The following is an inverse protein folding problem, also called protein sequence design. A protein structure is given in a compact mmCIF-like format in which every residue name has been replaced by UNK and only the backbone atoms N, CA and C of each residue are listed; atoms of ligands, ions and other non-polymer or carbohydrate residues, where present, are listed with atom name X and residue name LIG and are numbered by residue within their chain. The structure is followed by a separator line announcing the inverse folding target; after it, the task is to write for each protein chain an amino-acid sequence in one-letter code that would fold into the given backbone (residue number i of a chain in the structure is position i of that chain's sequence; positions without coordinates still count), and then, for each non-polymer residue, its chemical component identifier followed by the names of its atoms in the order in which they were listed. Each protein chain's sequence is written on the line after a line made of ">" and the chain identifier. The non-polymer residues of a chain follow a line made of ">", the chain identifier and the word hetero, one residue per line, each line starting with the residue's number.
data_IF_088252539405
#
_entry.id   IF_088252539405
#
_cell.length_a   1.000
_cell.length_b   1.000
_cell.length_c   1.000
_cell.angle_alpha   90.00
_cell.angle_beta   90.00
_cell.angle_gamma   90.00
#
_symmetry.space_group_name_H-M   'P 1'
#
loop_
_entity.id
_entity.type
_entity.pdbx_description
1 polymer ?
#
# COMPACT_ATOMS: atom_id res chain seq x y z
N UNK A 1 -12.73 -31.84 80.12
CA UNK A 1 -13.72 -31.52 79.57
C UNK A 1 -13.41 -29.90 78.80
N UNK A 2 -13.09 -29.73 77.94
CA UNK A 2 -12.68 -28.72 76.66
C UNK A 2 -14.19 -28.11 76.62
N UNK A 3 -14.45 -26.20 76.79
CA UNK A 3 -15.42 -25.83 76.36
C UNK A 3 -15.31 -25.30 74.74
N UNK A 4 -16.12 -25.94 74.03
CA UNK A 4 -16.16 -25.82 72.58
C UNK A 4 -16.04 -24.26 72.36
N UNK A 5 -15.28 -23.89 70.73
CA UNK A 5 -15.01 -22.44 70.70
C UNK A 5 -16.51 -21.89 70.26
N UNK A 6 -16.56 -20.76 70.28
CA UNK A 6 -17.81 -19.78 69.98
C UNK A 6 -17.78 -19.54 68.42
N UNK A 7 -18.80 -19.05 67.62
CA UNK A 7 -18.78 -19.24 66.51
C UNK A 7 -18.43 -17.43 66.59
N UNK A 8 -17.12 -17.09 66.11
CA UNK A 8 -16.79 -15.60 65.48
C UNK A 8 -17.98 -15.36 64.65
N UNK A 9 -18.37 -14.06 65.38
CA UNK A 9 -19.58 -13.36 64.78
C UNK A 9 -19.21 -12.17 63.54
N UNK A 10 -19.33 -12.66 62.93
CA UNK A 10 -19.04 -11.44 61.11
C UNK A 10 -18.92 -10.28 61.34
N UNK A 11 -17.59 -9.46 61.63
CA UNK A 11 -17.65 -7.83 61.83
C UNK A 11 -18.28 -7.55 60.38
N UNK A 12 -18.94 -6.79 61.05
CA UNK A 12 -19.71 -4.95 60.35
C UNK A 12 -18.99 -4.46 59.61
N UNK A 13 -18.87 -4.79 58.75
CA UNK A 13 -18.05 -3.54 57.10
C UNK A 13 -18.58 -2.19 57.40
N UNK A 14 -17.46 -1.78 57.66
CA UNK A 14 -17.34 -0.09 58.34
C UNK A 14 -18.08 0.43 56.69
N UNK A 15 -18.53 1.70 57.18
CA UNK A 15 -19.32 2.34 56.63
C UNK A 15 -18.67 2.67 54.89
N UNK A 16 -19.60 1.99 54.04
CA UNK A 16 -19.01 2.27 52.54
C UNK A 16 -19.20 3.24 51.96
N UNK A 17 -18.52 4.19 51.55
CA UNK A 17 -19.32 5.34 51.10
C UNK A 17 -19.17 5.39 49.59
N UNK A 18 -20.44 4.99 49.28
CA UNK A 18 -21.11 4.66 47.76
C UNK A 18 -21.45 2.85 47.23
N UNK A 19 -22.43 2.93 46.26
CA UNK A 19 -22.34 1.47 45.75
C UNK A 19 -21.60 0.46 45.63
N UNK A 20 -20.88 -1.03 45.76
CA UNK A 20 -19.73 -1.64 45.26
C UNK A 20 -19.48 -1.55 44.40
N UNK A 21 -20.55 -0.78 43.25
CA UNK A 21 -19.91 -0.33 41.58
C UNK A 21 -19.75 0.52 41.17
N UNK A 22 -18.47 1.71 42.66
CA UNK A 22 -18.29 3.06 41.94
C UNK A 22 -17.49 2.28 40.83
N UNK A 23 -18.08 3.60 39.62
CA UNK A 23 -17.15 3.77 38.29
C UNK A 23 -15.57 3.55 39.19
N UNK A 24 -14.95 2.38 39.02
CA UNK A 24 -13.52 2.04 39.27
C UNK A 24 -12.47 3.53 38.36
N UNK A 25 -11.76 3.91 39.29
CA UNK A 25 -11.18 5.42 39.41
C UNK A 25 -10.72 5.40 38.42
N UNK A 26 -10.14 6.47 37.22
CA UNK A 26 -10.28 6.70 35.82
C UNK A 26 -9.16 6.40 35.98
N UNK A 27 -7.70 6.07 36.53
CA UNK A 27 -6.63 5.08 36.57
C UNK A 27 -6.94 3.55 35.90
N UNK A 28 -7.88 3.12 37.36
CA UNK A 28 -7.86 1.58 37.16
C UNK A 28 -8.51 1.07 35.78
N UNK A 29 -9.08 2.18 34.99
CA UNK A 29 -9.90 2.27 33.80
C UNK A 29 -9.02 1.89 32.42
N UNK A 30 -8.27 3.22 32.07
CA UNK A 30 -7.19 2.73 31.59
C UNK A 30 -6.62 1.85 31.71
N UNK A 31 -6.00 1.23 32.82
CA UNK A 31 -4.92 0.21 33.14
C UNK A 31 -5.81 -1.04 32.63
N UNK A 32 -6.85 -1.44 33.01
CA UNK A 32 -8.25 -2.29 32.22
C UNK A 32 -7.77 -2.53 30.70
N UNK A 33 -8.42 -1.36 29.93
CA UNK A 33 -8.16 -1.06 28.84
C UNK A 33 -6.69 -1.11 28.07
N UNK A 34 -6.18 -0.79 28.50
CA UNK A 34 -4.44 -0.99 28.52
C UNK A 34 -4.40 -2.79 27.96
N UNK A 35 -4.75 -3.66 28.70
CA UNK A 35 -3.96 -4.79 29.24
C UNK A 35 -5.88 -5.57 28.19
N UNK A 36 -6.89 -5.29 27.83
CA UNK A 36 -7.69 -5.80 27.23
C UNK A 36 -7.62 -5.51 26.34
N UNK A 37 -6.73 -4.51 25.34
CA UNK A 37 -5.89 -4.26 24.27
C UNK A 37 -4.81 -4.99 24.09
N UNK A 38 -4.10 -4.93 24.91
CA UNK A 38 -2.76 -5.97 24.80
C UNK A 38 -3.21 -7.40 24.40
N UNK A 39 -4.32 -8.03 25.29
CA UNK A 39 -4.82 -9.30 25.72
C UNK A 39 -5.11 -9.71 23.74
N UNK A 40 -6.15 -8.66 23.24
CA UNK A 40 -6.73 -8.91 21.88
C UNK A 40 -5.73 -8.53 20.92
N UNK A 41 -4.74 -7.41 21.03
CA UNK A 41 -3.65 -7.61 20.67
C UNK A 41 -2.93 -8.89 19.66
N UNK A 42 -2.42 -9.65 21.11
CA UNK A 42 -1.79 -10.95 21.21
C UNK A 42 -2.89 -12.17 20.57
N UNK A 43 -4.00 -11.89 20.87
CA UNK A 43 -5.15 -12.82 20.36
C UNK A 43 -4.87 -12.58 18.34
N UNK A 44 -5.33 -11.42 18.15
CA UNK A 44 -5.32 -11.57 16.69
C UNK A 44 -3.87 -12.01 15.54
N UNK A 45 -2.75 -11.64 16.62
CA UNK A 45 -1.37 -11.96 16.12
C UNK A 45 -1.22 -13.42 16.06
N UNK A 46 -1.93 -14.15 17.36
CA UNK A 46 -1.87 -15.57 17.42
C UNK A 46 -3.04 -16.30 16.14
N UNK A 47 -4.23 -15.80 16.16
CA UNK A 47 -5.02 -16.53 15.10
C UNK A 47 -4.37 -16.06 13.41
N UNK A 48 -3.54 -15.07 13.45
CA UNK A 48 -3.45 -14.39 12.22
C UNK A 48 -1.99 -15.65 11.40
N UNK A 49 -1.43 -16.02 12.61
CA UNK A 49 -0.30 -17.01 12.74
C UNK A 49 -0.64 -18.12 12.62
N UNK A 50 -1.56 -18.36 13.06
CA UNK A 50 -2.85 -19.67 12.90
C UNK A 50 -3.15 -19.77 11.49
N UNK A 51 -3.53 -19.09 10.80
CA UNK A 51 -4.43 -18.73 9.41
C UNK A 51 -3.09 -18.57 8.28
N UNK A 52 -1.79 -18.27 8.54
CA UNK A 52 -0.79 -18.20 7.92
C UNK A 52 -0.01 -19.72 7.64
N UNK A 53 0.16 -20.19 8.87
CA UNK A 53 0.56 -21.56 9.01
C UNK A 53 -0.57 -22.74 8.66
N UNK A 54 -1.36 -22.60 8.15
CA UNK A 54 -2.48 -23.87 7.81
C UNK A 54 -3.11 -24.47 9.02
N UNK A 55 -3.09 -24.46 10.15
CA UNK A 55 -3.23 -25.38 11.21
C UNK A 55 -4.85 -24.83 11.92
N UNK A 56 -5.44 -24.47 10.75
CA UNK A 56 -6.49 -23.98 11.63
C UNK A 56 -7.39 -24.73 11.00
N UNK A 57 -8.63 -25.54 11.59
CA UNK A 57 -9.28 -26.24 11.37
C UNK A 57 -10.53 -24.69 10.59
N UNK A 58 -10.93 -24.77 9.40
CA UNK A 58 -11.88 -24.16 9.04
C UNK A 58 -13.18 -24.81 9.03
N UNK A 59 -14.25 -23.95 10.60
CA UNK A 59 -15.43 -24.33 10.76
C UNK A 59 -16.43 -23.14 10.07
N UNK A 60 -15.87 -22.74 9.56
CA UNK A 60 -16.77 -21.75 8.72
C UNK A 60 -17.34 -22.56 6.94
N UNK A 61 -17.88 -23.24 6.42
CA UNK A 61 -18.42 -23.80 5.22
C UNK A 61 -17.82 -22.13 4.02
N UNK A 62 -17.82 -20.99 4.40
CA UNK A 62 -17.95 -20.17 3.18
C UNK A 62 -16.00 -19.90 3.23
N UNK A 63 -15.59 -19.99 4.32
CA UNK A 63 -14.01 -20.31 4.18
C UNK A 63 -13.03 -21.19 3.49
N UNK A 64 -13.73 -22.33 3.41
CA UNK A 64 -13.66 -23.36 2.97
C UNK A 64 -13.60 -23.28 1.63
N UNK A 65 -14.90 -23.24 1.17
CA UNK A 65 -15.28 -22.45 -0.34
C UNK A 65 -14.73 -21.34 -0.68
N UNK A 66 -14.16 -20.43 -0.54
CA UNK A 66 -13.03 -19.68 -0.77
C UNK A 66 -11.42 -19.83 -0.69
N UNK A 67 -11.45 -20.81 0.09
CA UNK A 67 -9.68 -21.47 -0.12
C UNK A 67 -9.78 -22.39 -1.36
N UNK A 68 -10.72 -23.51 -1.57
CA UNK A 68 -10.97 -24.00 -2.58
C UNK A 68 -11.10 -23.16 -3.97
N UNK A 69 -11.84 -22.34 -4.19
CA UNK A 69 -11.64 -20.92 -5.31
C UNK A 69 -10.26 -20.76 -5.33
N UNK A 70 -9.59 -20.40 -4.38
CA UNK A 70 -8.07 -19.18 -4.70
C UNK A 70 -6.91 -20.83 -5.00
N UNK A 71 -7.42 -21.85 -4.82
CA UNK A 71 -6.64 -22.80 -5.16
C UNK A 71 -6.48 -23.48 -6.54
N UNK A 72 -7.74 -23.39 -6.71
CA UNK A 72 -8.42 -23.24 -8.61
C UNK A 72 -7.91 -22.36 -9.08
N UNK A 73 -7.96 -21.31 -8.92
CA UNK A 73 -7.40 -20.09 -9.33
C UNK A 73 -5.98 -20.08 -9.66
N UNK A 74 -5.21 -20.93 -8.72
CA UNK A 74 -3.67 -20.76 -8.46
C UNK A 74 -3.54 -21.54 -9.40
N UNK A 75 -4.08 -23.18 -9.57
CA UNK A 75 -4.16 -24.10 -10.41
C UNK A 75 -4.05 -23.42 -12.05
N UNK A 76 -5.21 -23.32 -11.90
CA UNK A 76 -5.78 -22.24 -13.91
C UNK A 76 -4.33 -21.35 -13.89
N UNK A 77 -4.27 -21.10 -13.33
CA UNK A 77 -3.05 -19.94 -13.58
C UNK A 77 -1.45 -20.68 -13.93
N UNK A 78 -0.85 -21.72 -12.59
CA UNK A 78 0.37 -22.68 -13.21
C UNK A 78 -0.05 -23.03 -14.18
N UNK A 79 -0.95 -23.58 -14.69
CA UNK A 79 -1.33 -24.42 -16.26
C UNK A 79 -1.18 -23.33 -17.26
N UNK A 80 -1.70 -22.76 -17.54
CA UNK A 80 -1.44 -21.17 -18.10
C UNK A 80 -0.49 -20.93 -18.21
N UNK A 81 0.56 -21.00 -17.31
CA UNK A 81 2.22 -20.32 -17.21
C UNK A 81 2.84 -21.57 -17.77
N UNK A 82 2.76 -22.99 -17.76
CA UNK A 82 3.46 -24.30 -17.98
C UNK A 82 2.90 -24.45 -20.03
N UNK A 83 1.60 -23.83 -20.06
CA UNK A 83 1.15 -23.89 -21.60
C UNK A 83 2.25 -22.38 -22.11
N UNK A 84 2.67 -21.64 -21.96
CA UNK A 84 3.12 -20.41 -22.12
C UNK A 84 4.69 -20.67 -21.98
N UNK A 85 5.40 -21.84 -21.76
CA UNK A 85 6.83 -21.92 -21.41
C UNK A 85 7.48 -22.84 -22.67
N UNK A 86 7.28 -22.92 -23.54
CA UNK A 86 7.57 -24.23 -24.70
C UNK A 86 8.03 -22.26 -25.82
N UNK A 87 8.94 -21.58 -25.85
CA UNK A 87 9.44 -20.85 -27.00
C UNK A 87 10.66 -19.83 -26.25
N UNK A 88 11.79 -19.99 -26.12
CA UNK A 88 12.64 -18.66 -25.48
C UNK A 88 12.82 -19.45 -24.37
N UNK A 89 14.81 -19.90 -24.54
CA UNK A 89 15.86 -19.55 -23.16
C UNK A 89 15.98 -18.15 -23.03
N UNK A 90 16.87 -17.73 -22.54
CA UNK A 90 17.82 -17.22 -21.85
C UNK A 90 17.49 -16.54 -20.60
N UNK A 91 18.60 -17.42 -19.31
CA UNK A 91 18.72 -17.41 -17.95
C UNK A 91 19.96 -16.27 -17.67
N UNK A 92 19.45 -15.33 -17.44
CA UNK A 92 20.35 -13.91 -17.09
C UNK A 92 20.49 -14.27 -15.61
N UNK A 93 21.51 -14.93 -15.10
CA UNK A 93 21.76 -15.65 -14.07
C UNK A 93 22.38 -14.60 -13.03
N UNK A 94 22.02 -14.70 -11.75
CA UNK A 94 22.79 -13.21 -10.79
C UNK A 94 24.37 -13.31 -10.19
N UNK A 95 24.74 -12.47 -11.42
CA UNK A 95 26.16 -12.14 -10.79
C UNK A 95 26.43 -11.22 -9.95
N UNK A 96 26.15 -10.90 -8.81
CA UNK A 96 26.40 -10.00 -8.27
C UNK A 96 27.76 -8.78 -8.08
N UNK A 97 27.53 -8.31 -9.57
CA UNK A 97 28.52 -7.48 -9.89
C UNK A 97 28.73 -6.04 -8.67
N UNK A 98 30.07 -6.08 -8.36
CA UNK A 98 30.02 -5.31 -7.10
C UNK A 98 30.21 -3.81 -7.77
N UNK A 99 29.32 -3.27 -8.44
CA UNK A 99 28.96 -2.38 -9.22
C UNK A 99 28.53 -1.30 -7.99
N UNK A 100 29.64 -0.16 -8.15
CA UNK A 100 29.99 1.05 -6.94
C UNK A 100 28.75 1.86 -7.86
N UNK A 101 27.96 1.84 -6.70
CA UNK A 101 26.45 2.61 -6.88
C UNK A 101 27.01 4.03 -7.96
N UNK A 102 25.99 4.34 -8.64
CA UNK A 102 26.29 5.58 -9.68
C UNK A 102 26.59 7.21 -9.15
N UNK A 103 26.21 7.29 -7.79
CA UNK A 103 26.69 8.44 -7.04
C UNK A 103 28.02 8.36 -6.68
N UNK A 104 28.15 6.89 -6.39
CA UNK A 104 30.10 7.53 -6.30
C UNK A 104 30.95 6.93 -6.86
N UNK A 105 30.61 7.01 -8.16
CA UNK A 105 31.05 7.35 -9.47
C UNK A 105 31.49 8.38 -9.59
N UNK A 106 29.87 9.24 -9.62
CA UNK A 106 30.19 10.63 -10.01
C UNK A 106 31.00 11.69 -8.88
N UNK A 107 31.55 11.28 -7.93
CA UNK A 107 32.89 11.28 -6.85
C UNK A 107 34.10 11.21 -7.34
N UNK A 108 34.20 10.17 -7.49
CA UNK A 108 35.72 9.45 -7.94
C UNK A 108 36.15 10.36 -9.53
N UNK A 109 35.18 10.70 -10.42
CA UNK A 109 35.28 11.57 -11.78
C UNK A 109 35.66 12.78 -11.84
N UNK A 110 35.67 13.40 -10.20
CA UNK A 110 35.60 14.97 -10.56
C UNK A 110 37.21 15.11 -10.43
N UNK A 111 37.35 15.76 -11.58
CA UNK A 111 39.17 16.25 -11.66
C UNK A 111 39.34 16.47 -9.85
N UNK A 112 40.77 16.78 -10.04
CA UNK A 112 41.09 16.53 -8.11
C UNK A 112 41.54 18.36 -7.64
N UNK A 113 41.27 18.94 -8.49
CA UNK A 113 41.28 20.76 -9.03
C UNK A 113 40.55 21.51 -7.95
N UNK A 114 39.16 20.14 -7.28
CA UNK A 114 38.36 21.29 -6.66
C UNK A 114 38.55 21.14 -4.86
N UNK A 115 39.61 20.17 -4.94
CA UNK A 115 40.02 19.60 -3.26
C UNK A 115 41.04 21.06 -2.98
N UNK A 116 40.07 21.92 -2.12
CA UNK A 116 40.55 23.38 -2.11
C UNK A 116 41.44 22.75 -0.34
N UNK A 117 43.02 22.57 -0.80
CA UNK A 117 43.77 22.82 0.64
C UNK A 117 43.12 23.68 1.19
N UNK A 118 42.77 23.27 2.66
CA UNK A 118 42.66 23.98 3.68
C UNK A 118 43.88 24.80 4.12
N UNK A 119 44.42 25.74 3.84
CA UNK A 119 45.40 26.53 3.98
C UNK A 119 45.78 26.55 5.45
N UNK A 120 46.57 26.13 6.66
CA UNK A 120 46.39 26.07 7.85
C UNK A 120 47.71 27.35 8.32
N UNK A 121 47.11 28.45 7.82
CA UNK A 121 48.04 30.12 8.20
C UNK A 121 47.34 31.07 8.00
N UNK A 122 46.09 30.97 8.72
CA UNK A 122 45.51 32.49 9.55
C UNK A 122 45.28 32.60 10.76
N UNK A 123 46.11 32.86 11.70
CA UNK A 123 45.90 33.13 13.11
C UNK A 123 46.19 34.31 13.03
N UNK A 124 45.26 35.27 12.96
CA UNK A 124 44.96 36.43 13.23
C UNK A 124 44.23 36.26 14.32
N UNK A 125 44.56 37.15 15.25
CA UNK A 125 43.73 37.18 16.54
C UNK A 125 43.10 38.71 16.59
N UNK A 126 41.79 38.59 16.29
CA UNK A 126 41.30 39.94 16.35
C UNK A 126 39.79 39.55 16.29
N UNK A 127 38.68 38.60 15.65
CA UNK A 127 37.35 38.61 16.04
C UNK A 127 36.93 37.22 16.68
N UNK A 128 36.22 37.05 17.52
CA UNK A 128 36.11 36.03 18.32
C UNK A 128 34.10 36.41 17.39
N UNK A 129 34.32 35.58 15.68
CA UNK A 129 32.72 35.77 15.26
C UNK A 129 31.93 35.26 15.89
N UNK A 130 31.08 35.89 16.69
CA UNK A 130 30.20 35.31 17.00
C UNK A 130 29.77 33.42 16.24
N UNK A 131 30.06 32.25 16.83
CA UNK A 131 29.47 31.32 15.82
C UNK A 131 28.35 31.06 15.90
N UNK A 132 27.71 31.97 14.78
CA UNK A 132 26.33 32.04 14.52
C UNK A 132 25.49 30.30 14.91
N UNK A 133 24.46 30.75 15.69
CA UNK A 133 24.36 29.25 16.45
C UNK A 133 23.19 29.03 15.17
N UNK A 134 23.56 27.77 14.92
CA UNK A 134 22.47 26.91 13.75
C UNK A 134 20.99 27.16 14.51
N UNK A 135 20.07 27.57 13.92
CA UNK A 135 18.55 27.57 14.47
C UNK A 135 18.36 26.12 14.48
N UNK A 136 18.15 25.37 15.53
CA UNK A 136 17.51 24.31 15.29
C UNK A 136 16.14 23.76 14.56
N UNK A 137 16.38 22.81 13.63
CA UNK A 137 15.41 22.11 12.76
C UNK A 137 14.44 21.68 13.42
N UNK A 138 12.96 22.41 13.52
CA UNK A 138 11.75 21.97 14.36
C UNK A 138 11.29 20.15 13.85
N UNK A 139 10.79 20.09 15.40
CA UNK A 139 10.95 18.51 15.61
C UNK A 139 10.29 17.72 14.59
N UNK A 140 9.02 18.51 13.79
CA UNK A 140 8.23 17.99 12.93
C UNK A 140 8.57 18.07 11.72
N UNK A 141 9.70 18.35 11.50
CA UNK A 141 10.14 18.67 9.79
C UNK A 141 10.50 17.37 9.26
N UNK A 142 10.89 16.21 10.05
CA UNK A 142 10.79 14.97 9.34
C UNK A 142 9.10 14.25 8.89
N UNK A 143 8.35 14.40 9.65
CA UNK A 143 6.60 14.15 9.81
C UNK A 143 5.90 14.96 8.74
N UNK A 144 6.44 16.09 8.42
CA UNK A 144 6.00 17.05 7.51
C UNK A 144 6.04 16.28 5.99
N UNK A 145 7.99 16.09 6.13
CA UNK A 145 8.19 15.87 5.05
C UNK A 145 7.82 14.18 4.29
N UNK A 146 7.56 13.30 5.69
CA UNK A 146 6.37 12.08 5.04
C UNK A 146 5.37 12.42 4.81
N UNK A 147 4.53 13.23 5.49
CA UNK A 147 3.30 13.56 5.70
C UNK A 147 2.93 14.09 3.80
N UNK A 148 4.31 14.87 3.42
CA UNK A 148 4.14 15.39 1.74
C UNK A 148 3.99 14.49 1.27
N UNK A 149 5.08 13.38 0.90
CA UNK A 149 5.37 12.29 0.44
C UNK A 149 4.12 11.30 0.32
N UNK A 150 3.24 10.86 1.65
CA UNK A 150 2.14 10.17 1.31
C UNK A 150 1.31 11.31 0.59
N UNK A 151 0.92 12.27 0.67
CA UNK A 151 -0.11 13.25 0.04
C UNK A 151 0.29 13.32 -1.79
N UNK A 152 1.44 13.60 -1.83
CA UNK A 152 1.60 13.38 -3.42
C UNK A 152 1.29 11.95 -4.00
N UNK A 153 2.37 10.72 -3.37
CA UNK A 153 1.86 9.52 -3.90
C UNK A 153 0.50 8.85 -3.64
N UNK A 154 -0.56 9.68 -2.84
CA UNK A 154 -1.70 9.61 -2.88
C UNK A 154 -2.09 10.69 -4.19
N UNK A 155 -2.21 11.82 -4.62
CA UNK A 155 -2.37 12.49 -5.77
C UNK A 155 -1.99 11.67 -6.85
N UNK A 156 -1.17 11.16 -6.89
CA UNK A 156 -0.46 10.38 -7.90
C UNK A 156 -1.49 8.96 -8.48
N UNK A 157 -1.74 8.32 -7.11
CA UNK A 157 -2.56 7.30 -8.06
C UNK A 157 -3.99 7.54 -7.91
N UNK A 158 -4.33 9.26 -7.35
CA UNK A 158 -5.86 9.34 -7.96
C UNK A 158 -5.55 9.97 -9.31
N UNK A 159 -4.32 10.71 -9.66
CA UNK A 159 -4.59 10.92 -10.88
C UNK A 159 -4.19 9.75 -12.27
N UNK A 160 -3.61 9.03 -11.50
CA UNK A 160 -3.98 7.57 -12.42
C UNK A 160 -5.06 6.93 -13.13
N UNK A 161 -5.62 6.88 -11.56
CA UNK A 161 -7.12 5.98 -11.57
C UNK A 161 -8.18 7.12 -11.86
N UNK A 162 -8.23 8.09 -12.25
CA UNK A 162 -9.00 9.83 -13.23
C UNK A 162 -8.31 9.82 -14.70
N UNK A 163 -7.08 9.50 -14.78
CA UNK A 163 -6.29 9.15 -16.17
C UNK A 163 -7.28 8.11 -16.82
N UNK A 164 -6.91 6.60 -16.09
CA UNK A 164 -7.49 5.43 -16.55
C UNK A 164 -9.55 5.79 -16.67
N UNK A 165 -9.62 6.03 -15.60
CA UNK A 165 -11.40 6.54 -16.27
C UNK A 165 -11.76 7.14 -17.27
N UNK A 166 -10.81 8.07 -17.80
CA UNK A 166 -11.36 9.61 -18.74
C UNK A 166 -11.03 8.84 -19.99
N UNK A 167 -9.77 7.23 -19.83
CA UNK A 167 -9.54 7.08 -21.04
C UNK A 167 -10.30 5.62 -21.62
N UNK A 168 -10.88 4.98 -20.59
CA UNK A 168 -12.28 4.11 -20.52
C UNK A 168 -13.47 4.19 -21.14
N UNK A 169 -13.55 6.20 -20.46
CA UNK A 169 -15.24 6.77 -21.24
C UNK A 169 -14.89 7.04 -22.09
N UNK A 170 -13.61 7.43 -22.95
CA UNK A 170 -13.34 7.93 -23.87
C UNK A 170 -13.94 6.33 -25.12
N UNK A 171 -13.23 5.56 -25.00
CA UNK A 171 -13.29 4.46 -25.37
C UNK A 171 -14.63 3.97 -25.85
N UNK A 172 -15.05 3.83 -24.55
CA UNK A 172 -16.94 3.61 -24.46
C UNK A 172 -17.86 4.47 -25.61
N UNK A 173 -17.41 5.60 -25.27
CA UNK A 173 -18.07 6.67 -26.33
C UNK A 173 -17.81 6.38 -27.95
N UNK A 174 -16.63 6.41 -28.05
CA UNK A 174 -15.74 5.98 -29.13
C UNK A 174 -16.98 4.78 -29.84
N UNK A 175 -16.47 3.28 -28.77
CA UNK A 175 -17.65 2.10 -29.40
C UNK A 175 -18.66 2.91 -29.04
N UNK A 176 -19.30 3.38 -28.70
CA UNK A 176 -21.23 3.66 -28.51
C UNK A 176 -21.50 4.51 -30.11
N UNK A 177 -20.85 5.33 -30.22
CA UNK A 177 -20.80 6.02 -31.62
C UNK A 177 -20.40 5.44 -32.87
N UNK A 178 -19.06 4.32 -32.74
CA UNK A 178 -19.08 3.10 -34.02
C UNK A 178 -20.18 2.06 -34.46
N UNK A 179 -20.94 1.85 -32.93
CA UNK A 179 -22.05 0.88 -32.98
C UNK A 179 -23.32 1.76 -33.39
N UNK A 180 -23.47 2.73 -33.06
CA UNK A 180 -24.51 3.90 -33.37
C UNK A 180 -24.73 4.04 -35.24
N UNK A 181 -23.76 4.36 -35.52
CA UNK A 181 -22.99 4.60 -37.06
C UNK A 181 -23.14 2.98 -37.74
N UNK A 182 -22.89 2.19 -37.40
CA UNK A 182 -23.14 0.29 -37.65
C UNK A 182 -24.25 -0.11 -38.01
N UNK A 183 -25.42 0.06 -36.80
CA UNK A 183 -26.39 -0.15 -36.72
C UNK A 183 -27.37 0.93 -37.51
N UNK A 184 -27.13 1.80 -38.35
CA UNK A 184 -27.90 2.70 -38.75
C UNK A 184 -28.47 2.26 -39.98
N UNK A 185 -29.79 1.99 -39.88
CA UNK A 185 -30.32 1.45 -41.22
C UNK A 185 -31.86 1.89 -41.62
N UNK A 186 -32.16 1.83 -42.65
CA UNK A 186 -33.10 2.49 -43.37
C UNK A 186 -34.70 1.72 -43.01
N UNK A 187 -36.00 2.49 -43.95
CA UNK A 187 -36.84 1.87 -43.59
C UNK A 187 -37.09 0.81 -44.19
N UNK A 188 -36.65 0.84 -45.16
CA UNK A 188 -36.37 -0.58 -46.05
C UNK A 188 -35.59 -1.66 -45.04
N UNK A 189 -34.90 -1.59 -44.07
CA UNK A 189 -34.57 -2.20 -43.20
C UNK A 189 -33.16 -2.78 -44.29
N UNK A 190 -32.59 -1.77 -45.19
CA UNK A 190 -30.88 -1.42 -45.95
C UNK A 190 -30.44 -0.75 -45.00
N UNK A 191 -28.40 -0.63 -44.93
CA UNK A 191 -27.66 -0.64 -44.23
C UNK A 191 -27.72 1.08 -45.03
N UNK A 192 -27.43 2.15 -44.03
CA UNK A 192 -27.23 3.40 -44.47
C UNK A 192 -25.98 3.79 -44.34
N UNK A 193 -25.59 3.30 -45.77
CA UNK A 193 -24.09 3.51 -45.91
C UNK A 193 -23.64 4.75 -46.12
N UNK A 194 -24.43 5.78 -46.48
CA UNK A 194 -23.74 7.01 -46.19
C UNK A 194 -23.07 7.70 -44.93
N UNK A 195 -23.74 6.88 -43.72
CA UNK A 195 -23.40 7.22 -42.30
C UNK A 195 -22.29 6.39 -41.87
N UNK A 196 -22.20 4.63 -43.02
CA UNK A 196 -21.14 3.73 -42.55
C UNK A 196 -19.65 4.45 -43.67
N UNK A 197 -19.60 4.97 -44.66
CA UNK A 197 -18.77 5.11 -45.35
C UNK A 197 -17.44 5.65 -45.33
N UNK A 198 -17.85 5.86 -44.06
CA UNK A 198 -16.13 7.03 -43.57
C UNK A 198 -15.17 5.75 -42.57
N UNK A 199 -16.10 5.11 -41.93
CA UNK A 199 -15.63 3.60 -41.36
C UNK A 199 -15.13 2.55 -42.27
N UNK A 200 -16.19 2.39 -42.91
CA UNK A 200 -15.85 1.65 -44.48
C UNK A 200 -14.63 1.96 -44.87
N UNK A 201 -14.30 3.21 -45.37
CA UNK A 201 -12.80 3.53 -46.29
C UNK A 201 -12.22 3.48 -45.15
N UNK A 202 -12.24 3.65 -44.27
CA UNK A 202 -10.48 3.17 -42.97
C UNK A 202 -10.20 1.88 -42.87
N UNK A 203 -11.12 0.70 -42.72
CA UNK A 203 -11.47 -0.52 -43.34
C UNK A 203 -10.75 -1.20 -44.71
N UNK A 204 -11.40 -0.35 -45.37
CA UNK A 204 -10.46 -1.08 -46.64
C UNK A 204 -9.11 -0.16 -47.25
N UNK A 205 -9.12 1.44 -46.27
CA UNK A 205 -7.15 1.72 -46.25
C UNK A 205 -6.34 0.91 -45.36
N UNK A 206 -7.11 0.10 -44.26
CA UNK A 206 -6.13 -0.89 -43.42
C UNK A 206 -6.34 -2.13 -44.25
N UNK A 207 -6.96 -2.23 -45.07
CA UNK A 207 -6.96 -3.73 -45.70
C UNK A 207 -6.15 -3.77 -47.00
N UNK A 208 -5.68 -2.17 -47.45
CA UNK A 208 -4.87 -2.06 -48.44
C UNK A 208 -3.54 -1.75 -48.51
N UNK A 209 -3.24 -1.35 -47.06
CA UNK A 209 -1.85 -1.03 -46.57
C UNK A 209 -1.21 0.40 -46.49
N UNK A 210 -2.38 1.15 -47.09
CA UNK A 210 -1.89 2.53 -47.79
C UNK A 210 -2.00 3.34 -46.50
N UNK A 211 -1.29 3.03 -45.67
CA UNK A 211 -0.64 3.39 -44.13
C UNK A 211 -0.30 4.99 -44.82
N UNK A 212 -1.37 6.22 -44.66
CA UNK A 212 -0.70 7.03 -44.99
C UNK A 212 0.19 7.41 -44.05
#
# INVERSE_FOLDING_TARGET
>A
MGKPPLPDKPRKKAFRIGPANLPDGTYKRKVEKIKKSLIHKAKVKKSFAKTISGDAPDTDPHAIRAKRLLEEAATEREQAKSAEHKDGEDGNTIAATTEMHPERRAVLDQPEMTRVEKDPKNVDKGAWRKREKKRKTPTFLKEEREAARLREAQEEKERQIRARKVAMDKSKKERALRKKVMSARTTKGQQKLGRQSALLLEKVKAQVGVRS
#
